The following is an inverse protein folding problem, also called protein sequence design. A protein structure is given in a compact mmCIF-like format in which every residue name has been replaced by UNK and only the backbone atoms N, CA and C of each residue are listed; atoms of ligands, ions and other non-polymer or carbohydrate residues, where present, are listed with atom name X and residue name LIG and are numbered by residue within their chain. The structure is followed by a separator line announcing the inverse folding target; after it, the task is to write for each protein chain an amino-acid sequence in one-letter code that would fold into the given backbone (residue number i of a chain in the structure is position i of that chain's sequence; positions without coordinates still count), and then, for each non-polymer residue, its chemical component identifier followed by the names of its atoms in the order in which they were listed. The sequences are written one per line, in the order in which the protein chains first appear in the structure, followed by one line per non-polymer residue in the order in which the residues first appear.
data_IF_300907141208
#
_entry.id   IF_300907141208
#
_cell.length_a   1.000
_cell.length_b   1.000
_cell.length_c   1.000
_cell.angle_alpha   90.00
_cell.angle_beta   90.00
_cell.angle_gamma   90.00
#
_symmetry.space_group_name_H-M   'P 1'
#
loop_
_entity.id
_entity.type
_entity.pdbx_description
1 polymer ?
#
# COMPACT_ATOMS: atom_id res chain seq x y z
N UNK A 1 -1.18 15.12 -66.81
CA UNK A 1 -2.93 14.77 -67.88
C UNK A 1 -3.82 14.32 -67.07
N UNK A 2 -4.86 14.56 -66.50
CA UNK A 2 -6.00 14.16 -66.23
C UNK A 2 -6.55 13.17 -67.32
N UNK A 3 -7.51 12.05 -67.04
CA UNK A 3 -8.79 11.77 -67.05
C UNK A 3 -9.10 11.38 -66.15
N UNK A 4 -10.80 12.06 -65.70
CA UNK A 4 -11.93 11.69 -64.88
C UNK A 4 -12.75 10.86 -65.60
N UNK A 5 -13.33 9.76 -65.25
CA UNK A 5 -14.85 10.11 -64.98
C UNK A 5 -15.54 8.61 -66.30
N UNK A 6 -16.41 7.70 -65.20
CA UNK A 6 -17.50 7.53 -65.91
C UNK A 6 -17.38 6.09 -67.04
N UNK A 7 -18.11 5.21 -66.75
CA UNK A 7 -19.44 4.49 -66.83
C UNK A 7 -19.59 3.63 -65.72
N UNK A 8 -20.87 4.43 -65.29
CA UNK A 8 -22.01 3.30 -64.49
C UNK A 8 -22.58 2.70 -65.71
N UNK A 9 -22.60 1.05 -64.65
CA UNK A 9 -24.34 0.78 -65.24
C UNK A 9 -24.54 -1.14 -64.95
N UNK A 10 -25.76 -1.29 -64.27
CA UNK A 10 -26.02 -2.26 -63.76
C UNK A 10 -26.29 -3.16 -62.69
N UNK A 11 -26.37 -3.50 -61.08
CA UNK A 11 -27.34 -3.76 -60.52
C UNK A 11 -28.24 -5.53 -61.31
N UNK A 12 -28.20 -6.27 -60.24
CA UNK A 12 -29.35 -6.74 -59.40
C UNK A 12 -28.21 -7.22 -58.10
N UNK A 13 -28.59 -7.35 -57.01
CA UNK A 13 -29.31 -8.54 -55.95
C UNK A 13 -29.05 -9.69 -56.25
N UNK A 14 -28.20 -10.42 -55.66
CA UNK A 14 -28.21 -11.87 -54.90
C UNK A 14 -28.30 -12.11 -53.56
N UNK A 15 -28.77 -12.52 -52.77
CA UNK A 15 -29.11 -13.64 -51.87
C UNK A 15 -28.17 -13.39 -50.71
N UNK A 16 -29.12 -12.77 -49.53
CA UNK A 16 -29.00 -13.42 -48.58
C UNK A 16 -28.94 -14.91 -47.81
N UNK A 17 -27.66 -15.35 -47.33
CA UNK A 17 -27.86 -16.50 -46.53
C UNK A 17 -26.33 -17.02 -45.36
N UNK A 18 -26.50 -15.96 -44.47
CA UNK A 18 -25.04 -16.42 -43.88
C UNK A 18 -25.92 -16.56 -42.51
N UNK A 19 -26.04 -18.21 -42.01
CA UNK A 19 -26.71 -18.50 -40.66
C UNK A 19 -26.70 -17.89 -39.19
N UNK A 20 -27.38 -18.11 -38.44
CA UNK A 20 -27.19 -17.44 -37.02
C UNK A 20 -26.56 -18.90 -36.75
N UNK A 21 -25.16 -18.59 -36.62
CA UNK A 21 -24.14 -19.37 -35.74
C UNK A 21 -24.63 -19.54 -33.86
N UNK A 22 -25.71 -19.98 -33.28
CA UNK A 22 -26.64 -20.75 -32.38
C UNK A 22 -25.11 -21.40 -31.37
N UNK A 23 -23.98 -21.56 -31.12
CA UNK A 23 -22.83 -21.56 -30.44
C UNK A 23 -23.81 -21.31 -29.56
N UNK A 24 -24.29 -22.88 -28.53
CA UNK A 24 -24.96 -22.61 -27.36
C UNK A 24 -23.77 -22.45 -26.48
N UNK A 25 -23.29 -21.46 -25.20
CA UNK A 25 -22.82 -21.36 -24.75
C UNK A 25 -23.18 -22.60 -23.21
N UNK A 26 -22.38 -23.76 -23.50
CA UNK A 26 -22.62 -24.58 -22.14
C UNK A 26 -22.16 -24.10 -21.03
N UNK A 27 -23.36 -23.40 -20.04
CA UNK A 27 -23.00 -22.77 -18.76
C UNK A 27 -22.44 -24.24 -18.01
N UNK A 28 -21.16 -23.81 -18.10
CA UNK A 28 -20.07 -25.09 -16.82
C UNK A 28 -20.87 -24.86 -15.46
N UNK A 29 -20.90 -25.43 -14.83
CA UNK A 29 -21.58 -25.02 -12.81
C UNK A 29 -20.70 -24.02 -12.52
N UNK A 30 -21.68 -23.34 -11.96
CA UNK A 30 -20.69 -22.18 -11.35
C UNK A 30 -19.57 -22.50 -10.25
N UNK A 31 -18.03 -22.56 -10.64
CA UNK A 31 -16.94 -22.71 -10.22
C UNK A 31 -17.42 -21.57 -8.92
N UNK A 32 -16.83 -21.50 -7.41
CA UNK A 32 -17.02 -20.60 -6.57
C UNK A 32 -15.56 -19.48 -7.01
N UNK A 33 -16.08 -18.16 -6.85
CA UNK A 33 -15.61 -17.01 -7.13
C UNK A 33 -13.55 -17.26 -6.90
N UNK A 34 -12.85 -17.38 -8.21
CA UNK A 34 -11.76 -17.70 -7.57
C UNK A 34 -11.38 -16.46 -6.62
N UNK A 35 -10.51 -16.04 -5.83
CA UNK A 35 -9.81 -14.93 -5.26
C UNK A 35 -8.36 -14.43 -6.54
N UNK A 36 -8.29 -13.10 -6.69
CA UNK A 36 -7.46 -12.41 -7.52
C UNK A 36 -6.31 -12.69 -7.08
N UNK A 37 -5.01 -13.29 -7.91
CA UNK A 37 -3.96 -13.79 -7.57
C UNK A 37 -2.93 -12.74 -7.81
N UNK A 38 -3.25 -12.16 -9.23
CA UNK A 38 -2.80 -10.89 -9.62
C UNK A 38 -3.19 -10.29 -10.35
N UNK A 39 -2.40 -9.12 -11.06
CA UNK A 39 -3.70 -8.32 -11.99
C UNK A 39 -2.41 -6.91 -13.05
N UNK A 40 -3.16 -5.70 -12.86
CA UNK A 40 -2.79 -5.03 -13.48
C UNK A 40 -3.57 -3.65 -13.13
N UNK A 41 -2.52 -2.85 -12.40
CA UNK A 41 -3.05 -1.60 -12.53
C UNK A 41 -2.44 -0.08 -13.14
N UNK A 42 -2.67 0.81 -13.26
CA UNK A 42 -2.78 2.05 -13.59
C UNK A 42 -2.95 3.50 -12.48
N UNK A 43 -2.03 3.77 -11.27
CA UNK A 43 -1.89 4.89 -10.71
C UNK A 43 -2.71 6.36 -11.56
N UNK A 44 -2.49 7.22 -10.68
CA UNK A 44 -3.27 8.34 -11.07
C UNK A 44 -2.68 9.49 -11.84
N UNK A 45 -1.26 9.32 -11.53
CA UNK A 45 -0.61 9.96 -12.68
C UNK A 45 -0.16 9.53 -13.88
N UNK A 46 -1.07 7.70 -14.53
CA UNK A 46 -0.53 7.21 -15.14
C UNK A 46 0.66 6.07 -15.15
N UNK A 47 1.04 5.61 -13.85
CA UNK A 47 2.13 4.54 -14.02
C UNK A 47 1.45 3.25 -14.10
N UNK A 48 2.30 2.58 -14.93
CA UNK A 48 1.70 0.98 -15.55
C UNK A 48 2.26 0.28 -14.32
N UNK A 49 1.79 -1.15 -13.64
CA UNK A 49 1.78 -1.37 -12.97
C UNK A 49 1.38 -2.79 -12.78
N UNK A 50 2.23 -3.98 -12.71
CA UNK A 50 1.94 -5.10 -12.23
C UNK A 50 1.75 -5.57 -10.74
N UNK A 51 0.79 -6.35 -10.14
CA UNK A 51 0.82 -6.93 -9.15
C UNK A 51 0.54 -8.26 -8.58
N UNK A 52 0.86 -8.81 -7.67
CA UNK A 52 1.20 -10.09 -7.14
C UNK A 52 0.74 -10.06 -5.66
N UNK A 53 0.13 -11.98 -5.39
CA UNK A 53 -0.18 -11.85 -3.94
C UNK A 53 0.72 -12.91 -4.21
N UNK A 54 1.69 -13.51 -2.92
CA UNK A 54 2.52 -14.65 -2.62
C UNK A 54 1.76 -14.62 -1.24
N UNK A 55 1.80 -16.50 -0.84
CA UNK A 55 1.35 -16.51 0.54
C UNK A 55 -0.27 -17.22 0.20
N UNK A 56 -0.21 -18.40 0.93
CA UNK A 56 -1.34 -19.22 1.03
C UNK A 56 -1.92 -19.36 2.20
N UNK A 57 -0.58 -19.42 3.53
CA UNK A 57 -1.28 -19.87 4.62
C UNK A 57 -0.24 -18.33 5.88
N UNK A 58 -0.97 -18.12 6.39
CA UNK A 58 -0.56 -17.00 7.32
C UNK A 58 -0.20 -15.40 6.99
N UNK A 59 1.10 -15.08 6.94
CA UNK A 59 1.18 -13.37 6.10
C UNK A 59 0.97 -13.80 4.76
N UNK A 60 0.51 -12.91 3.98
CA UNK A 60 0.57 -12.85 2.53
C UNK A 60 1.23 -11.66 2.16
N UNK A 61 2.27 -11.36 0.72
CA UNK A 61 2.40 -10.45 0.81
C UNK A 61 2.46 -10.34 -1.12
N UNK A 62 1.75 -8.92 -1.04
CA UNK A 62 1.01 -7.94 -2.20
C UNK A 62 2.60 -7.52 -3.03
N UNK A 63 2.96 -7.99 -4.01
CA UNK A 63 4.18 -7.09 -4.86
C UNK A 63 3.75 -6.25 -5.94
N UNK A 64 4.61 -5.59 -5.63
CA UNK A 64 4.01 -4.54 -6.99
C UNK A 64 5.16 -4.11 -8.11
N UNK A 65 5.41 -3.89 -9.16
CA UNK A 65 6.43 -3.48 -9.92
C UNK A 65 5.57 -2.70 -11.01
N UNK A 66 6.75 -1.59 -10.65
CA UNK A 66 6.02 -0.20 -11.69
C UNK A 66 6.30 0.43 -12.35
N UNK A 67 6.14 1.22 -13.68
CA UNK A 67 6.97 1.84 -14.16
C UNK A 67 6.20 3.16 -14.62
N UNK A 68 6.92 4.21 -14.44
CA UNK A 68 6.30 5.66 -15.30
C UNK A 68 6.11 5.94 -16.59
N UNK A 69 5.55 6.69 -17.30
CA UNK A 69 5.58 6.66 -18.74
C UNK A 69 6.00 8.13 -19.03
N UNK A 70 7.03 8.39 -19.53
CA UNK A 70 7.21 9.64 -20.46
C UNK A 70 8.60 10.23 -19.99
N UNK A 71 9.52 8.84 -19.39
CA UNK A 71 11.49 9.12 -19.47
C UNK A 71 11.18 8.08 -20.02
N UNK A 72 12.80 8.05 -20.74
CA UNK A 72 13.65 6.44 -21.37
C UNK A 72 14.60 6.86 -20.73
N UNK A 73 15.09 6.08 -20.19
CA UNK A 73 14.22 4.85 -19.39
C UNK A 73 13.50 4.92 -18.51
N UNK A 74 12.05 4.91 -18.63
CA UNK A 74 11.46 4.88 -17.61
C UNK A 74 11.55 4.82 -16.22
N UNK A 75 11.27 5.54 -15.09
CA UNK A 75 11.64 5.13 -13.63
C UNK A 75 10.65 4.11 -13.25
N UNK A 76 11.45 2.92 -13.27
CA UNK A 76 11.05 1.93 -12.50
C UNK A 76 11.00 1.75 -10.74
N UNK A 77 10.22 1.46 -10.44
CA UNK A 77 9.84 0.77 -8.68
C UNK A 77 9.23 -0.06 -8.57
N UNK A 78 9.97 -0.75 -7.25
CA UNK A 78 8.67 -2.02 -6.52
C UNK A 78 8.65 -1.54 -5.25
N UNK A 79 7.60 -2.27 -5.05
CA UNK A 79 7.34 -2.14 -3.20
C UNK A 79 6.54 -3.59 -2.92
N UNK A 80 6.61 -4.05 -1.90
CA UNK A 80 5.75 -4.92 -0.96
C UNK A 80 5.20 -4.70 0.09
N UNK A 81 3.79 -4.93 0.07
CA UNK A 81 2.69 -4.84 1.52
C UNK A 81 3.10 -6.29 1.63
N UNK A 82 2.58 -6.79 3.33
CA UNK A 82 2.55 -7.57 3.50
C UNK A 82 1.23 -7.64 5.09
N UNK A 83 0.55 -8.41 5.28
CA UNK A 83 -0.60 -8.50 5.93
C UNK A 83 -1.39 -9.64 5.92
N UNK A 84 -2.32 -10.06 6.80
CA UNK A 84 -3.26 -11.60 7.36
C UNK A 84 -4.50 -11.23 7.65
N UNK A 85 -4.73 -11.20 5.99
CA UNK A 85 -6.37 -11.09 5.44
C UNK A 85 -7.33 -11.70 6.50
N UNK A 86 -6.73 -13.22 6.21
CA UNK A 86 -7.42 -14.20 7.32
C UNK A 86 -7.87 -14.01 8.51
N UNK A 87 -7.36 -13.24 9.58
CA UNK A 87 -7.76 -12.61 10.90
C UNK A 87 -9.05 -11.82 10.62
N UNK A 88 -9.39 -11.24 9.56
CA UNK A 88 -10.66 -10.41 9.59
C UNK A 88 -11.87 -11.22 9.05
N UNK A 89 -12.52 -11.63 9.48
CA UNK A 89 -13.32 -13.05 9.46
C UNK A 89 -14.47 -12.14 7.92
N UNK A 90 -14.87 -11.17 7.67
CA UNK A 90 -15.80 -10.85 6.09
C UNK A 90 -14.35 -11.50 4.93
N UNK A 91 -13.41 -11.29 4.93
CA UNK A 91 -12.66 -11.64 4.13
C UNK A 91 -12.44 -13.06 3.59
N UNK A 92 -12.60 -14.09 4.35
CA UNK A 92 -13.07 -15.50 3.82
C UNK A 92 -14.30 -15.73 2.69
N UNK A 93 -15.19 -14.75 2.85
CA UNK A 93 -16.32 -14.49 2.27
C UNK A 93 -16.13 -13.58 1.20
N UNK A 94 -15.71 -13.14 1.55
CA UNK A 94 -15.43 -11.49 0.65
C UNK A 94 -13.62 -11.57 0.25
N UNK A 95 -13.30 -12.80 -0.35
CA UNK A 95 -11.31 -12.04 -0.37
C UNK A 95 -11.97 -11.35 -2.01
N UNK A 96 -12.44 -11.81 -2.84
CA UNK A 96 -12.33 -10.94 -4.15
C UNK A 96 -13.06 -9.11 -3.91
N UNK A 97 -13.87 -8.76 -2.73
CA UNK A 97 -13.99 -7.81 -3.19
C UNK A 97 -12.68 -7.08 -1.94
N UNK A 98 -11.76 -7.74 -0.85
CA UNK A 98 -11.00 -7.20 -0.48
C UNK A 98 -9.82 -6.80 -1.18
N UNK A 99 -9.62 -7.71 -2.06
CA UNK A 99 -8.48 -7.25 -3.37
C UNK A 99 -9.05 -6.21 -3.88
N UNK A 100 -10.19 -6.30 -4.69
CA UNK A 100 -10.61 -5.25 -4.89
C UNK A 100 -10.33 -3.65 -4.50
N UNK A 101 -10.47 -3.76 -2.88
CA UNK A 101 -10.55 -2.52 -2.08
C UNK A 101 -9.50 -2.26 -2.32
N UNK A 102 -8.15 -3.45 -1.93
CA UNK A 102 -6.67 -3.12 -2.03
C UNK A 102 -6.17 -2.28 -3.06
N UNK A 103 -6.24 -3.21 -4.08
CA UNK A 103 -5.99 -2.59 -5.84
C UNK A 103 -6.73 -1.17 -5.94
N UNK A 104 -8.25 -1.22 -5.55
CA UNK A 104 -8.52 0.12 -5.85
C UNK A 104 -8.07 1.53 -5.22
N UNK A 105 -7.04 1.32 -3.60
CA UNK A 105 -6.57 2.18 -3.34
C UNK A 105 -5.33 2.48 -3.72
N UNK A 106 -4.38 1.43 -3.81
CA UNK A 106 -3.55 1.81 -5.01
C UNK A 106 -3.70 2.94 -6.28
N UNK A 107 -4.85 2.50 -6.91
CA UNK A 107 -4.87 3.09 -7.99
C UNK A 107 -5.19 4.65 -7.82
N UNK A 108 -5.65 5.12 -6.58
CA UNK A 108 -5.72 6.55 -6.17
C UNK A 108 -4.60 7.21 -5.99
N UNK A 109 -3.78 6.09 -5.80
CA UNK A 109 -2.26 6.97 -5.45
C UNK A 109 -1.61 7.29 -7.01
N UNK A 110 -0.89 8.73 -7.06
CA UNK A 110 0.39 9.16 -7.74
C UNK A 110 0.96 8.17 -8.22
N UNK A 111 1.91 7.49 -7.26
CA UNK A 111 2.89 6.43 -6.90
C UNK A 111 2.14 5.77 -6.20
N UNK A 112 2.13 4.55 -6.56
CA UNK A 112 1.37 3.23 -6.20
C UNK A 112 2.25 2.81 -4.32
N UNK A 113 3.64 2.79 -4.24
CA UNK A 113 4.62 2.65 -2.93
C UNK A 113 4.14 4.13 -2.28
N UNK A 114 3.44 5.07 -2.69
CA UNK A 114 3.78 6.41 -2.00
C UNK A 114 2.41 6.05 -0.93
N UNK A 115 2.71 7.27 -0.02
CA UNK A 115 1.48 7.43 0.68
C UNK A 115 1.12 6.44 2.19
N UNK A 116 -0.12 6.22 2.12
CA UNK A 116 -0.28 5.61 3.51
C UNK A 116 0.22 4.30 3.56
N UNK A 117 1.22 3.79 4.43
CA UNK A 117 1.72 2.87 4.85
C UNK A 117 1.12 1.93 5.29
N UNK A 118 -0.01 1.92 5.16
CA UNK A 118 -1.75 0.83 5.77
C UNK A 118 -2.72 0.68 4.67
N UNK A 119 -2.65 -0.30 4.14
CA UNK A 119 -4.01 -0.14 3.28
C UNK A 119 -5.29 -0.89 3.75
N UNK A 120 -5.41 0.11 4.58
CA UNK A 120 -7.04 -0.48 5.21
C UNK A 120 -8.28 -0.43 4.25
N UNK A 121 -8.93 -1.77 4.27
CA UNK A 121 -10.06 -2.34 3.62
C UNK A 121 -11.34 -1.33 4.24
N UNK A 122 -12.71 -1.24 3.54
CA UNK A 122 -13.78 -1.11 4.42
C UNK A 122 -14.51 -1.97 4.80
N UNK A 123 -13.75 -3.11 4.10
CA UNK A 123 -14.01 -5.00 4.83
C UNK A 123 -13.41 -5.53 6.09
N UNK A 124 -12.33 -5.07 6.26
CA UNK A 124 -11.50 -5.01 7.97
C UNK A 124 -11.54 -3.97 8.68
N UNK A 125 -12.60 -2.98 8.31
CA UNK A 125 -12.47 -1.61 9.16
C UNK A 125 -11.97 -1.61 9.96
N UNK A 126 -13.16 -2.49 11.32
CA UNK A 126 -12.51 -3.03 12.65
C UNK A 126 -11.81 -4.28 12.89
N UNK A 127 -10.92 -5.10 12.05
CA UNK A 127 -10.27 -6.01 12.23
C UNK A 127 -9.03 -5.77 12.89
N UNK A 128 -8.28 -6.72 13.51
CA UNK A 128 -6.93 -6.52 13.97
C UNK A 128 -6.18 -5.73 13.36
N UNK A 129 -4.90 -4.92 13.64
CA UNK A 129 -4.01 -4.10 12.77
C UNK A 129 -3.21 -5.19 11.49
N UNK A 130 -2.99 -6.26 12.01
CA UNK A 130 -2.57 -7.58 11.30
C UNK A 130 -3.28 -7.45 10.00
N UNK A 131 -3.99 -7.61 10.13
CA UNK A 131 -5.11 -7.87 8.84
C UNK A 131 -4.79 -7.07 7.79
N UNK A 132 -4.48 -5.80 7.77
CA UNK A 132 -4.24 -4.92 6.95
C UNK A 132 -3.35 -5.40 6.21
N UNK A 133 -2.77 -4.90 4.57
CA UNK A 133 -1.90 -4.95 4.49
C UNK A 133 -1.01 -3.72 4.63
N UNK A 134 0.23 -3.74 5.00
CA UNK A 134 1.19 -2.90 5.29
C UNK A 134 2.51 -2.69 4.24
N UNK A 135 3.07 -1.46 4.18
CA UNK A 135 4.28 -1.24 3.18
C UNK A 135 5.26 -2.18 4.22
N UNK A 136 6.29 -3.43 3.44
CA UNK A 136 7.24 -3.93 4.08
C UNK A 136 8.64 -3.47 3.57
N UNK A 137 8.68 -3.41 2.31
CA UNK A 137 9.97 -2.87 1.12
C UNK A 137 9.39 -2.17 0.11
N UNK A 138 10.23 -0.82 0.14
CA UNK A 138 10.00 -0.08 -1.56
C UNK A 138 11.83 -0.34 -2.01
N UNK A 139 11.86 0.00 -3.23
CA UNK A 139 12.98 0.08 -3.57
C UNK A 139 13.56 1.65 -3.32
N UNK A 140 14.42 1.58 -2.19
CA UNK A 140 15.29 2.99 -2.09
C UNK A 140 15.09 3.57 -0.58
N UNK A 141 14.30 2.80 -0.20
CA UNK A 141 13.72 2.86 1.48
C UNK A 141 14.51 1.35 2.81
N UNK A 142 15.88 1.87 3.32
CA UNK A 142 16.35 0.67 4.65
C UNK A 142 15.13 0.54 5.15
N UNK A 143 15.07 -1.25 5.82
CA UNK A 143 14.26 -1.60 6.07
C UNK A 143 13.80 -1.38 7.69
N UNK A 144 12.76 -0.67 8.16
CA UNK A 144 12.25 -0.46 9.46
C UNK A 144 11.40 -1.36 9.97
N UNK A 145 11.58 -2.57 10.32
CA UNK A 145 11.21 -3.70 11.18
C UNK A 145 9.83 -3.09 11.34
N UNK A 146 8.86 -4.12 11.28
CA UNK A 146 7.36 -3.86 11.97
C UNK A 146 7.49 -4.85 13.66
N UNK A 147 7.60 -3.62 14.58
CA UNK A 147 7.41 -4.26 15.66
C UNK A 147 6.30 -5.22 16.29
N UNK A 148 6.31 -6.24 16.15
CA UNK A 148 5.12 -7.37 16.87
C UNK A 148 5.08 -7.26 18.29
N UNK A 149 3.52 -6.83 18.55
CA UNK A 149 2.96 -6.77 20.36
C UNK A 149 3.32 -8.03 20.64
N UNK A 150 4.84 -8.79 21.57
CA UNK A 150 4.33 -10.29 21.93
C UNK A 150 3.96 -9.54 23.37
N UNK A 151 2.77 -9.98 23.88
CA UNK A 151 1.73 -10.02 24.67
C UNK A 151 2.77 -11.26 25.48
N UNK A 152 3.42 -10.93 26.40
CA UNK A 152 3.56 -11.58 27.31
C UNK A 152 2.66 -12.27 28.69
N UNK A 153 1.69 -12.88 28.45
CA UNK A 153 0.82 -13.45 29.59
C UNK A 153 2.09 -14.22 30.55
N UNK A 154 1.88 -14.48 31.88
CA UNK A 154 2.82 -15.30 33.01
C UNK A 154 1.68 -15.06 33.74
N UNK A 155 0.55 -16.14 34.43
CA UNK A 155 0.14 -16.05 35.73
C UNK A 155 0.89 -16.81 36.68
N UNK A 156 0.59 -16.10 37.97
CA UNK A 156 0.72 -16.79 39.52
C UNK A 156 1.92 -16.88 40.17
N UNK A 157 1.28 -15.87 41.59
CA UNK A 157 2.72 -15.79 42.68
C UNK A 157 2.01 -15.21 43.26
N UNK A 158 1.01 -16.23 44.35
CA UNK A 158 0.98 -15.28 45.21
C UNK A 158 1.71 -14.21 46.26
N UNK A 159 1.27 -13.23 47.21
CA UNK A 159 2.52 -12.57 47.91
C UNK A 159 1.64 -11.04 48.63
N UNK A 160 0.80 -11.55 49.53
CA UNK A 160 0.54 -10.20 49.92
C UNK A 160 1.73 -9.65 50.51
N UNK A 161 1.66 -8.07 50.68
CA UNK A 161 2.00 -7.01 52.25
C UNK A 161 2.19 -5.95 51.27
N UNK A 162 1.56 -4.80 51.60
CA UNK A 162 1.35 -3.19 51.68
C UNK A 162 1.78 -2.84 52.96
N UNK A 163 2.42 -1.49 53.01
CA UNK A 163 3.23 -0.65 53.20
C UNK A 163 3.93 -0.47 54.09
N UNK A 164 4.91 0.27 54.17
CA UNK A 164 5.64 1.75 55.32
C UNK A 164 6.80 2.84 54.55
N UNK A 165 6.18 3.16 55.47
CA UNK A 165 6.40 5.06 55.56
C UNK A 165 8.53 5.47 55.51
N UNK A 166 8.78 6.48 54.25
CA UNK A 166 9.63 7.15 54.79
C UNK A 166 11.46 6.77 55.16
N UNK A 167 12.55 6.86 54.82
CA UNK A 167 13.49 7.62 54.50
C UNK A 167 13.73 8.95 53.88
N UNK A 168 13.53 10.30 54.19
CA UNK A 168 13.97 11.65 53.55
C UNK A 168 15.81 11.36 54.03
N UNK A 169 16.70 11.80 53.33
CA UNK A 169 17.85 12.65 53.36
C UNK A 169 18.67 13.47 52.16
N UNK A 170 18.41 14.31 51.87
CA UNK A 170 19.05 15.41 51.45
C UNK A 170 20.69 15.06 50.79
N UNK A 171 20.34 15.65 49.80
CA UNK A 171 21.98 15.82 49.33
C UNK A 171 22.05 17.25 48.37
N UNK A 172 22.51 18.61 48.94
CA UNK A 172 23.05 19.80 48.68
C UNK A 172 23.57 20.10 47.44
N UNK A 173 23.22 20.83 46.87
CA UNK A 173 23.01 21.38 45.87
C UNK A 173 24.71 22.22 45.53
N UNK A 174 25.09 21.92 43.95
CA UNK A 174 25.96 22.81 43.58
C UNK A 174 25.65 23.75 42.58
N UNK A 175 25.70 25.05 42.80
CA UNK A 175 25.30 25.87 41.78
C UNK A 175 26.73 25.83 41.14
N UNK A 176 26.75 26.35 39.89
CA UNK A 176 28.04 26.38 38.56
C UNK A 176 27.48 26.30 37.58
N UNK A 177 27.41 27.17 36.95
CA UNK A 177 27.32 27.81 35.57
C UNK A 177 26.72 27.02 34.38
N UNK A 178 25.95 28.15 33.48
CA UNK A 178 25.77 27.89 32.30
C UNK A 178 27.28 28.07 31.49
N UNK A 179 27.26 26.99 30.84
CA UNK A 179 27.75 26.72 29.63
C UNK A 179 26.71 26.21 28.64
N UNK A 180 26.89 27.38 27.78
CA UNK A 180 25.86 27.06 26.47
C UNK A 180 26.83 26.27 25.37
N UNK A 181 26.99 24.83 25.35
CA UNK A 181 27.49 24.00 24.39
C UNK A 181 26.31 24.41 23.04
N UNK A 182 27.59 25.26 22.19
CA UNK A 182 27.37 25.23 20.74
C UNK A 182 27.04 24.37 19.89
N UNK A 183 25.81 23.93 19.30
CA UNK A 183 25.91 22.86 18.74
C UNK A 183 26.10 23.57 17.19
N UNK A 184 27.60 23.64 16.54
CA UNK A 184 27.57 23.68 15.40
C UNK A 184 27.87 22.28 14.87
N UNK A 185 26.73 21.75 14.30
CA UNK A 185 27.38 20.25 13.61
C UNK A 185 27.98 21.34 12.12
N UNK A 186 29.14 20.27 11.51
CA UNK A 186 29.68 20.36 11.00
C UNK A 186 28.82 20.38 9.31
N UNK A 187 29.29 21.11 8.63
CA UNK A 187 28.99 20.49 6.88
C UNK A 187 27.37 21.61 6.77
N UNK A 188 27.67 22.85 6.39
CA UNK A 188 26.73 23.44 5.47
C UNK A 188 26.13 24.91 5.49
N UNK A 189 27.12 25.88 5.09
CA UNK A 189 26.79 27.35 5.17
C UNK A 189 25.48 27.57 4.26
N UNK A 190 24.23 27.60 5.69
CA UNK A 190 23.12 28.37 4.97
C UNK A 190 22.29 29.20 5.94
N UNK A 191 22.71 30.25 6.67
CA UNK A 191 22.05 31.51 7.22
C UNK A 191 20.67 30.69 8.16
N UNK A 192 20.64 30.42 9.57
CA UNK A 192 19.51 30.82 10.14
C UNK A 192 19.05 31.73 10.70
N UNK A 193 18.12 32.23 10.17
CA UNK A 193 17.67 32.98 10.49
C UNK A 193 16.96 33.22 11.57
N UNK A 194 17.30 33.22 12.48
CA UNK A 194 16.62 33.21 13.75
C UNK A 194 15.92 34.72 14.23
N UNK A 195 14.68 34.92 14.61
CA UNK A 195 13.72 35.64 14.90
C UNK A 195 14.00 36.10 16.15
N UNK A 196 14.87 37.08 16.53
CA UNK A 196 14.11 37.97 17.90
C UNK A 196 14.79 39.00 18.39
N UNK A 197 14.41 39.88 17.71
CA UNK A 197 14.77 41.58 18.78
C UNK A 197 14.07 42.36 17.42
N UNK A 198 13.24 43.12 18.27
CA UNK A 198 12.93 44.24 18.20
C UNK A 198 11.09 44.85 18.67
N UNK A 199 10.94 44.51 19.85
CA UNK A 199 10.28 44.91 20.51
C UNK A 199 11.43 46.15 21.51
N UNK A 200 10.85 47.08 21.00
CA UNK A 200 11.64 48.33 21.83
C UNK A 200 11.23 49.45 20.94
#
# INVERSE_FOLDING_TARGET
MWPHRCHLLFIPLLLLLSAPQTAGKKKSPAAKPAVPTSGELNTKDGHSCTWEVAGTEGPVTLKLSCSAQGEEPGRAYECQFTGQPDLCPPYKDKATQYWKQVVGKLRKRNDACEGEKVLKTRLCKKGPAQSHMRLAERSGEEKTEAVAPTLMGKEAGEGEKEPLLEDMMMNDGNAGDAESVNFCADGSLQVCSFFAKFFG
#
